data_IF_994589319658
#
_entry.id   IF_994589319658
#
_cell.length_a   1.000
_cell.length_b   1.000
_cell.length_c   1.000
_cell.angle_alpha   90.00
_cell.angle_beta   90.00
_cell.angle_gamma   90.00
#
_symmetry.space_group_name_H-M   'P 1'
#
loop_
_entity.id
_entity.type
_entity.pdbx_description
1 polymer ?
#
# COMPACT_ATOMS: atom_id res chain seq x y z
N UNK A 1 -25.73 -7.79 -14.53
CA UNK A 1 -24.32 -7.81 -14.46
C UNK A 1 -23.72 -8.57 -15.86
N UNK A 2 -22.91 -7.55 -16.24
CA UNK A 2 -22.41 -7.93 -17.74
C UNK A 2 -21.45 -8.92 -17.44
N UNK A 3 -21.81 -10.29 -18.19
CA UNK A 3 -20.56 -11.65 -18.40
C UNK A 3 -19.36 -11.03 -18.29
N UNK A 4 -18.69 -9.95 -19.03
CA UNK A 4 -17.88 -9.44 -19.18
C UNK A 4 -16.86 -8.85 -17.94
N UNK A 5 -17.91 -8.22 -16.93
CA UNK A 5 -16.88 -7.82 -15.91
C UNK A 5 -16.89 -8.89 -14.59
N UNK A 6 -17.87 -9.84 -14.49
CA UNK A 6 -17.70 -11.10 -13.57
C UNK A 6 -16.32 -11.62 -14.21
N UNK A 7 -16.28 -11.74 -15.62
CA UNK A 7 -15.19 -12.76 -15.87
C UNK A 7 -13.51 -12.22 -15.71
N UNK A 8 -14.15 -10.68 -15.93
CA UNK A 8 -12.54 -9.60 -16.09
C UNK A 8 -12.31 -9.44 -14.56
N UNK A 9 -13.00 -9.37 -13.37
CA UNK A 9 -12.96 -9.59 -11.58
C UNK A 9 -12.54 -11.28 -11.50
N UNK A 10 -12.98 -12.15 -12.18
CA UNK A 10 -12.40 -13.68 -11.36
C UNK A 10 -11.00 -13.61 -12.27
N UNK A 11 -10.41 -13.44 -13.38
CA UNK A 11 -9.10 -12.80 -13.65
C UNK A 11 -8.58 -12.45 -13.12
N UNK A 12 -8.57 -11.30 -13.13
CA UNK A 12 -7.74 -10.25 -12.23
C UNK A 12 -7.09 -10.77 -10.85
N UNK A 13 -8.52 -10.83 -10.04
CA UNK A 13 -8.35 -11.51 -8.42
C UNK A 13 -7.59 -12.77 -8.53
N UNK A 14 -7.72 -13.48 -9.81
CA UNK A 14 -7.33 -14.98 -9.87
C UNK A 14 -5.54 -14.62 -9.97
N UNK A 15 -5.34 -14.18 -11.18
CA UNK A 15 -3.83 -13.53 -11.61
C UNK A 15 -3.17 -12.85 -10.04
N UNK A 16 -3.45 -11.75 -9.52
CA UNK A 16 -3.17 -11.37 -8.75
C UNK A 16 -3.14 -12.91 -7.32
N UNK A 17 -3.97 -13.38 -7.08
CA UNK A 17 -3.23 -14.42 -6.33
C UNK A 17 -2.75 -16.08 -6.52
N UNK A 18 -2.16 -16.10 -7.87
CA UNK A 18 -1.48 -16.75 -8.58
C UNK A 18 -0.03 -16.18 -8.81
N UNK A 19 -0.12 -14.87 -9.19
CA UNK A 19 1.44 -14.11 -8.99
C UNK A 19 1.67 -14.40 -7.47
N UNK A 20 1.29 -13.97 -6.91
CA UNK A 20 1.64 -13.65 -5.23
C UNK A 20 2.30 -15.03 -4.89
N UNK A 21 1.32 -16.36 -5.01
CA UNK A 21 1.52 -17.69 -4.76
C UNK A 21 3.01 -17.68 -4.61
N UNK A 22 3.27 -17.99 -6.16
CA UNK A 22 4.55 -18.33 -7.22
C UNK A 22 5.92 -17.16 -6.44
N UNK A 23 5.41 -15.69 -6.77
CA UNK A 23 6.59 -15.24 -6.06
C UNK A 23 6.82 -15.63 -4.57
N UNK A 24 6.15 -15.60 -3.74
CA UNK A 24 6.01 -15.81 -2.46
C UNK A 24 6.93 -17.35 -1.78
N UNK A 25 6.11 -18.18 -2.90
CA UNK A 25 6.84 -19.91 -2.65
C UNK A 25 7.90 -20.15 -3.14
N UNK A 26 8.52 -19.22 -3.94
CA UNK A 26 10.42 -19.15 -4.14
C UNK A 26 10.97 -18.20 -2.88
N UNK A 27 10.62 -17.31 -2.37
CA UNK A 27 11.58 -16.84 -1.56
C UNK A 27 12.11 -17.27 -0.34
N UNK A 28 13.40 -17.28 -0.08
CA UNK A 28 14.39 -17.96 0.65
C UNK A 28 13.95 -17.28 2.15
N UNK A 29 13.40 -18.26 2.96
CA UNK A 29 13.22 -18.22 4.64
C UNK A 29 14.24 -17.57 5.30
N UNK A 30 14.23 -16.58 6.30
CA UNK A 30 15.88 -16.26 7.07
C UNK A 30 15.91 -17.51 8.50
N UNK A 31 16.81 -17.45 8.83
CA UNK A 31 16.65 -18.43 10.16
C UNK A 31 15.92 -17.46 11.13
N UNK A 32 16.12 -15.94 11.41
CA UNK A 32 15.78 -14.80 12.37
C UNK A 32 14.23 -14.37 11.89
N UNK A 33 13.22 -15.05 12.62
CA UNK A 33 11.53 -14.53 12.02
C UNK A 33 11.48 -13.28 12.76
N UNK A 34 12.23 -13.11 13.71
CA UNK A 34 12.02 -11.22 14.30
C UNK A 34 12.99 -10.55 13.24
N UNK A 35 13.98 -10.60 13.07
CA UNK A 35 14.68 -9.40 12.30
C UNK A 35 14.15 -9.30 10.79
N UNK A 36 13.65 -10.71 10.32
CA UNK A 36 12.78 -10.41 8.99
C UNK A 36 11.30 -10.22 9.09
N UNK A 37 10.53 -10.26 9.97
CA UNK A 37 9.61 -9.54 10.03
C UNK A 37 9.24 -8.04 10.28
N UNK A 38 10.59 -7.33 11.33
CA UNK A 38 10.76 -6.44 11.36
C UNK A 38 11.53 -4.87 10.26
N UNK A 39 12.15 -5.77 9.99
CA UNK A 39 13.36 -5.11 8.92
C UNK A 39 13.45 -5.64 7.31
N UNK A 40 12.53 -6.81 7.06
CA UNK A 40 12.83 -7.43 5.92
C UNK A 40 14.10 -7.75 5.87
N UNK A 41 14.82 -8.50 6.78
CA UNK A 41 16.54 -8.61 6.33
C UNK A 41 17.35 -7.66 6.19
N UNK A 42 16.67 -6.48 6.41
CA UNK A 42 17.63 -5.10 5.93
C UNK A 42 17.64 -4.87 3.95
N UNK A 43 17.23 -5.84 3.26
CA UNK A 43 17.51 -6.07 2.10
C UNK A 43 16.04 -5.46 1.10
N UNK A 44 15.08 -4.28 1.55
CA UNK A 44 14.25 -3.84 0.94
C UNK A 44 14.84 -2.51 0.54
N UNK A 45 15.06 -1.69 -0.86
CA UNK A 45 15.99 -0.64 -0.67
C UNK A 45 14.87 0.50 -0.71
N UNK A 46 14.74 1.44 -0.45
CA UNK A 46 14.11 2.92 -0.28
C UNK A 46 13.11 3.02 -0.83
N UNK A 47 13.03 2.37 -2.75
CA UNK A 47 11.59 2.85 -3.77
C UNK A 47 10.72 1.39 -3.39
N UNK A 48 10.93 0.54 -2.59
CA UNK A 48 10.16 -0.58 -2.56
C UNK A 48 9.30 -0.48 -1.07
N UNK A 49 10.29 0.15 0.01
CA UNK A 49 9.24 0.65 0.82
C UNK A 49 8.41 1.98 0.76
N UNK A 50 9.04 2.69 0.40
CA UNK A 50 7.98 4.16 -0.46
C UNK A 50 7.07 3.73 -1.16
N UNK A 51 7.04 2.95 -1.96
CA UNK A 51 6.39 2.12 -3.16
C UNK A 51 4.63 1.59 -1.91
N UNK A 52 5.76 0.51 -1.12
CA UNK A 52 4.23 0.00 -0.27
C UNK A 52 4.07 1.22 0.80
N UNK A 53 4.44 2.00 1.39
CA UNK A 53 3.55 2.83 1.99
C UNK A 53 2.76 3.81 1.46
N UNK A 54 2.86 4.18 -0.11
CA UNK A 54 1.78 4.42 -0.68
C UNK A 54 0.80 3.52 -0.93
N UNK A 55 1.12 2.57 -1.47
CA UNK A 55 -0.10 1.07 -1.55
C UNK A 55 -0.85 0.74 -0.59
N UNK A 56 -0.66 1.21 0.79
CA UNK A 56 -1.09 1.42 1.96
C UNK A 56 -1.95 2.39 2.14
N UNK A 57 -1.66 3.43 1.42
CA UNK A 57 -2.08 4.72 1.56
C UNK A 57 -3.81 4.83 0.65
N UNK A 58 -3.21 3.86 -0.59
CA UNK A 58 -4.01 3.60 -1.50
C UNK A 58 -5.12 2.89 -1.69
N UNK A 59 -6.37 3.53 -0.74
CA UNK A 59 -7.70 2.51 -0.57
C UNK A 59 -9.05 2.60 -1.38
N UNK A 60 -9.73 1.88 -1.41
CA UNK A 60 -10.97 2.21 -2.10
C UNK A 60 -11.43 3.10 -1.58
N UNK A 61 -11.67 3.43 -0.26
CA UNK A 61 -12.24 4.84 0.58
C UNK A 61 -11.72 6.25 0.15
N UNK A 62 -10.21 6.31 -0.33
CA UNK A 62 -9.60 7.07 -1.08
C UNK A 62 -10.04 6.96 -2.60
N UNK A 63 -10.07 6.54 -3.29
CA UNK A 63 -10.20 6.42 -4.31
C UNK A 63 -11.67 7.03 -5.18
N UNK A 64 -12.41 6.33 -4.19
CA UNK A 64 -14.00 6.48 -4.52
C UNK A 64 -14.62 7.46 -3.37
N UNK A 65 -14.41 7.01 -2.44
CA UNK A 65 -15.14 8.48 -0.79
C UNK A 65 -14.12 9.74 -1.65
N UNK A 66 -12.54 9.94 -1.46
CA UNK A 66 -12.34 11.47 -1.99
C UNK A 66 -13.00 11.81 -3.25
N UNK A 67 -13.31 10.78 -4.14
CA UNK A 67 -13.69 11.93 -5.51
C UNK A 67 -14.98 12.22 -5.34
N UNK A 68 -15.71 11.30 -4.56
CA UNK A 68 -17.06 11.32 -4.14
C UNK A 68 -17.39 13.04 -3.15
N UNK A 69 -16.47 13.19 -2.45
CA UNK A 69 -16.33 14.50 -1.64
C UNK A 69 -16.33 15.27 -2.17
N UNK A 70 -15.49 14.95 -3.20
CA UNK A 70 -14.53 16.85 -3.86
C UNK A 70 -15.99 16.81 -5.02
N UNK A 71 -16.38 16.03 -5.52
CA UNK A 71 -17.61 16.29 -6.56
C UNK A 71 -18.75 17.10 -5.77
N UNK A 72 -19.03 16.58 -4.58
CA UNK A 72 -19.88 17.36 -3.54
C UNK A 72 -19.54 18.65 -3.18
N UNK A 73 -18.80 18.55 -2.44
CA UNK A 73 -18.24 19.81 -2.35
C UNK A 73 -17.64 20.96 -3.33
N UNK A 74 -17.54 20.87 -4.41
CA UNK A 74 -16.95 21.50 -5.58
C UNK A 74 -15.80 22.07 -5.73
N UNK A 75 -14.99 21.93 -4.31
CA UNK A 75 -13.83 22.08 -3.91
C UNK A 75 -12.80 20.60 -3.76
N UNK A 76 -11.37 21.03 -4.16
CA UNK A 76 -10.34 20.65 -4.01
C UNK A 76 -9.82 19.67 -2.72
N UNK A 77 -10.60 20.26 -1.49
CA UNK A 77 -10.35 20.02 -0.26
C UNK A 77 -9.66 18.33 0.32
N UNK A 78 -9.89 17.55 -0.60
CA UNK A 78 -9.71 16.57 -0.35
C UNK A 78 -7.78 16.34 -0.46
N UNK A 79 -7.65 17.10 -1.78
CA UNK A 79 -5.98 17.20 -1.92
C UNK A 79 -5.05 17.70 -1.12
N UNK A 80 -5.43 18.70 0.16
CA UNK A 80 -5.01 19.35 1.04
C UNK A 80 -5.30 18.12 2.43
N UNK A 81 -6.19 17.50 2.64
CA UNK A 81 -5.80 16.21 3.41
C UNK A 81 -4.34 15.36 3.19
N UNK A 82 -4.51 14.78 1.67
CA UNK A 82 -3.34 13.95 1.71
C UNK A 82 -2.00 14.73 1.30
N UNK A 83 -2.10 15.94 1.19
CA UNK A 83 -0.66 16.90 0.80
C UNK A 83 -0.07 16.98 2.20
N UNK A 84 -1.27 17.37 3.16
CA UNK A 84 -0.58 17.27 4.79
C UNK A 84 -0.02 15.83 5.34
N UNK A 85 -0.74 15.26 4.67
CA UNK A 85 -0.62 13.83 5.22
C UNK A 85 0.94 12.98 4.91
N UNK A 86 1.14 13.61 4.00
CA UNK A 86 2.59 13.45 3.76
C UNK A 86 3.93 13.72 4.90
N UNK A 87 3.27 15.06 5.29
CA UNK A 87 4.56 15.98 6.33
C UNK A 87 4.20 15.28 7.65
N UNK A 88 3.35 14.68 8.24
CA UNK A 88 3.01 14.23 8.84
C UNK A 88 3.73 12.92 9.30
N UNK A 89 3.92 11.98 8.18
CA UNK A 89 4.28 10.67 8.09
C UNK A 89 5.89 10.72 8.15
N UNK A 90 6.47 11.79 7.19
CA UNK A 90 8.22 12.46 7.57
C UNK A 90 8.27 12.29 9.08
N UNK A 91 7.27 13.36 9.80
CA UNK A 91 7.47 13.39 11.08
C UNK A 91 7.35 11.96 11.90
N UNK A 92 6.69 11.30 11.74
CA UNK A 92 6.24 10.28 12.72
C UNK A 92 7.61 9.08 12.29
N UNK A 93 8.22 9.30 11.15
CA UNK A 93 9.50 8.53 10.43
C UNK A 93 10.39 9.13 11.09
N UNK A 94 10.54 10.33 11.59
CA UNK A 94 11.83 10.72 12.61
C UNK A 94 11.84 10.34 14.15
N UNK A 95 10.30 10.31 14.64
CA UNK A 95 10.17 10.12 15.59
C UNK A 95 10.32 8.82 16.10
N UNK A 96 9.37 7.84 15.54
CA UNK A 96 9.32 6.41 15.92
C UNK A 96 10.52 5.54 15.16
N UNK A 97 10.71 5.51 13.99
CA UNK A 97 11.26 4.70 13.27
C UNK A 97 12.97 4.82 14.08
N UNK A 98 13.81 5.49 15.03
CA UNK A 98 15.03 5.62 15.50
C UNK A 98 14.57 4.34 16.86
N UNK A 99 13.43 4.10 17.37
CA UNK A 99 12.88 3.39 18.43
C UNK A 99 12.25 2.06 17.87
N UNK A 100 11.93 1.68 17.28
CA UNK A 100 11.72 0.57 16.38
C UNK A 100 12.54 -0.14 15.16
N UNK A 101 13.86 0.71 14.83
CA UNK A 101 14.86 -0.13 14.07
C UNK A 101 15.45 -0.25 15.27
#
# INVERSE_FOLDING_TARGET
>A
MNTISIISFILATGGVAFFTYRIVHRMKKSDNATEEYFTGGRALTWPIVAGSLLLTNLSTEQLVGLNGAVFGDKALVGIAWEALAAFAMVATALVFLPRYL
#
